data_IF_839200721745
#
_entry.id   IF_839200721745
#
_cell.length_a   1.000
_cell.length_b   1.000
_cell.length_c   1.000
_cell.angle_alpha   90.00
_cell.angle_beta   90.00
_cell.angle_gamma   90.00
#
_symmetry.space_group_name_H-M   'P 1'
#
loop_
_entity.id
_entity.type
_entity.pdbx_description
1 polymer ?
#
# COMPACT_ATOMS: atom_id res chain seq x y z
N UNK A 1 -1.45 -31.77 46.25
CA UNK A 1 -0.29 -30.93 45.77
C UNK A 1 -1.38 -30.36 44.46
N UNK A 2 -1.23 -28.99 44.88
CA UNK A 2 -1.63 -27.96 43.84
C UNK A 2 -0.83 -27.89 42.64
N UNK A 3 -1.11 -28.43 41.28
CA UNK A 3 -0.27 -28.51 40.37
C UNK A 3 -1.11 -27.34 39.88
N UNK A 4 -0.98 -25.80 40.01
CA UNK A 4 -1.08 -24.56 39.33
C UNK A 4 -0.54 -24.88 37.88
N UNK A 5 -1.84 -24.79 37.29
CA UNK A 5 -1.69 -24.86 35.70
C UNK A 5 -1.28 -23.96 35.03
N UNK A 6 0.19 -23.78 34.88
CA UNK A 6 0.65 -22.40 34.17
C UNK A 6 -0.11 -22.11 33.09
N UNK A 7 -0.66 -20.56 33.02
CA UNK A 7 -1.23 -20.42 31.90
C UNK A 7 -0.55 -20.08 30.48
N UNK A 8 -0.81 -21.06 29.37
CA UNK A 8 -0.89 -21.07 27.94
C UNK A 8 -0.29 -19.61 27.57
N UNK A 9 0.39 -19.14 27.80
CA UNK A 9 0.79 -17.51 27.51
C UNK A 9 1.48 -17.58 25.84
N UNK A 10 1.14 -16.28 25.38
CA UNK A 10 1.16 -15.80 23.95
C UNK A 10 1.79 -14.76 24.40
N UNK A 11 3.46 -13.80 24.14
CA UNK A 11 4.21 -12.65 24.53
C UNK A 11 3.68 -11.92 22.82
N UNK A 12 3.36 -10.98 22.52
CA UNK A 12 3.31 -10.15 21.45
C UNK A 12 4.02 -9.00 21.63
N UNK A 13 5.23 -8.57 20.92
CA UNK A 13 6.04 -7.52 21.14
C UNK A 13 5.65 -6.49 19.80
N UNK A 14 5.22 -5.10 20.59
CA UNK A 14 5.00 -4.14 19.80
C UNK A 14 6.08 -3.86 18.64
N UNK A 15 5.71 -3.26 17.28
CA UNK A 15 6.66 -3.16 16.10
C UNK A 15 7.74 -2.13 16.73
N UNK A 16 9.45 -2.30 16.94
CA UNK A 16 10.22 -1.62 17.12
C UNK A 16 10.23 0.51 16.95
N UNK A 17 9.40 0.04 15.80
CA UNK A 17 9.37 2.29 15.67
C UNK A 17 8.11 2.46 16.83
N UNK A 18 7.84 2.03 17.87
CA UNK A 18 6.69 3.23 18.56
C UNK A 18 7.96 2.87 19.51
N UNK A 19 8.57 4.07 19.88
CA UNK A 19 9.20 4.33 21.32
C UNK A 19 8.64 4.93 22.43
N UNK A 20 7.53 5.02 22.46
CA UNK A 20 6.35 5.82 23.29
C UNK A 20 5.43 4.41 24.04
N UNK A 21 5.12 3.50 22.98
CA UNK A 21 4.75 2.30 24.01
C UNK A 21 4.15 1.99 24.91
N UNK A 22 3.29 2.54 25.31
CA UNK A 22 2.84 2.58 27.00
C UNK A 22 3.18 0.71 27.59
N UNK A 23 3.31 -0.03 26.88
CA UNK A 23 3.33 -1.47 27.06
C UNK A 23 4.38 -2.46 26.24
N UNK A 24 5.76 -2.43 26.88
CA UNK A 24 6.83 -3.39 26.01
C UNK A 24 6.27 -4.87 24.99
N UNK A 25 5.14 -5.16 25.81
CA UNK A 25 5.27 -6.51 24.91
C UNK A 25 3.32 -6.46 25.47
N UNK A 26 2.46 -7.48 24.57
CA UNK A 26 0.68 -7.99 25.30
C UNK A 26 0.82 -8.75 25.46
N UNK A 27 0.80 -9.43 26.25
CA UNK A 27 0.25 -10.90 27.23
C UNK A 27 -0.89 -11.21 26.75
N UNK A 28 -1.44 -12.43 26.09
CA UNK A 28 -2.12 -13.56 25.57
C UNK A 28 -2.54 -14.29 25.97
N UNK A 29 -3.35 -14.37 27.40
CA UNK A 29 -3.53 -16.19 27.42
C UNK A 29 -4.38 -16.32 26.69
N UNK A 30 -4.14 -18.14 26.49
CA UNK A 30 -5.17 -18.66 25.78
C UNK A 30 -5.19 -19.87 25.98
N UNK A 31 -6.64 -20.51 25.84
CA UNK A 31 -7.48 -22.25 26.61
C UNK A 31 -6.98 -22.81 25.13
N UNK A 32 -6.34 -23.95 25.55
CA UNK A 32 -6.54 -25.04 24.23
C UNK A 32 -7.56 -25.51 23.64
N UNK A 33 -7.76 -25.63 22.29
CA UNK A 33 -9.05 -25.88 22.01
C UNK A 33 -9.38 -27.62 22.13
N UNK A 34 -10.56 -27.97 22.57
CA UNK A 34 -10.73 -29.04 22.81
C UNK A 34 -11.32 -29.65 21.16
N UNK A 35 -10.93 -31.17 20.38
CA UNK A 35 -11.20 -31.46 18.90
C UNK A 35 -12.18 -32.71 19.41
N UNK A 36 -13.18 -32.68 18.50
CA UNK A 36 -14.35 -33.42 18.82
C UNK A 36 -13.94 -34.21 17.53
N UNK A 37 -13.02 -34.31 17.21
CA UNK A 37 -12.08 -35.55 15.81
C UNK A 37 -11.72 -36.22 16.65
N UNK A 38 -10.74 -35.64 16.63
CA UNK A 38 -9.51 -36.76 17.80
C UNK A 38 -9.80 -36.55 18.94
N UNK A 39 -10.70 -36.58 19.94
CA UNK A 39 -11.37 -36.70 21.06
C UNK A 39 -9.85 -36.16 22.24
N UNK A 40 -9.28 -35.47 21.83
CA UNK A 40 -8.10 -34.34 23.10
C UNK A 40 -8.44 -33.03 23.10
N UNK A 41 -6.99 -32.77 23.79
CA UNK A 41 -7.13 -31.26 23.93
C UNK A 41 -5.91 -30.82 22.70
N UNK A 42 -6.06 -29.58 22.22
CA UNK A 42 -4.94 -29.04 20.83
C UNK A 42 -4.05 -27.95 21.33
N UNK A 43 -3.26 -27.92 21.32
CA UNK A 43 -2.65 -26.87 21.08
C UNK A 43 -2.95 -25.32 20.30
N UNK A 44 -3.07 -24.77 20.63
CA UNK A 44 -3.21 -23.06 18.91
C UNK A 44 -1.95 -22.54 19.33
N UNK A 45 -1.97 -22.10 18.26
CA UNK A 45 -0.86 -21.37 18.12
C UNK A 45 -1.46 -19.91 17.03
N UNK A 46 -0.89 -18.04 17.40
CA UNK A 46 -1.47 -17.13 16.78
C UNK A 46 -1.43 -17.15 15.01
N UNK A 47 -2.00 -16.94 14.07
CA UNK A 47 -1.49 -16.43 12.87
C UNK A 47 -1.80 -15.09 13.18
N UNK A 48 -0.84 -14.46 12.00
CA UNK A 48 -0.87 -12.83 11.21
C UNK A 48 -1.84 -12.97 9.78
N UNK A 49 -2.46 -11.96 9.84
CA UNK A 49 -2.69 -11.84 8.44
C UNK A 49 -1.87 -11.69 7.27
N UNK A 50 -2.27 -12.12 5.82
CA UNK A 50 -1.95 -12.49 4.62
C UNK A 50 -0.51 -11.14 4.79
N UNK A 51 -1.11 -10.26 4.52
CA UNK A 51 0.00 -8.65 4.83
C UNK A 51 0.58 -8.71 5.63
N UNK A 52 0.82 -9.56 6.70
CA UNK A 52 1.81 -9.04 8.21
C UNK A 52 1.56 -7.90 8.84
N UNK A 53 0.20 -7.56 9.03
CA UNK A 53 -0.13 -6.13 9.29
C UNK A 53 -0.28 -6.33 10.60
N UNK A 54 -0.68 -5.70 11.40
CA UNK A 54 -0.87 -6.31 12.73
C UNK A 54 -2.68 -5.90 12.82
N UNK A 55 -3.20 -6.95 12.28
CA UNK A 55 -4.22 -7.44 12.43
C UNK A 55 -4.79 -8.26 13.75
N UNK A 56 -6.05 -8.58 14.26
CA UNK A 56 -6.52 -9.04 15.63
C UNK A 56 -5.87 -10.64 15.33
N UNK A 57 -5.54 -11.12 16.45
CA UNK A 57 -4.75 -12.43 16.70
C UNK A 57 -5.46 -13.70 16.07
N UNK A 58 -5.69 -14.02 14.89
CA UNK A 58 -6.36 -15.29 14.90
C UNK A 58 -5.80 -16.46 15.54
N UNK A 59 -6.68 -17.78 15.81
CA UNK A 59 -5.64 -18.71 16.43
C UNK A 59 -6.20 -20.13 15.61
N UNK A 60 -5.36 -20.50 15.21
CA UNK A 60 -5.73 -22.02 14.62
C UNK A 60 -5.13 -23.09 15.75
N UNK A 61 -5.75 -24.88 15.61
CA UNK A 61 -5.21 -25.61 16.15
C UNK A 61 -3.64 -25.79 15.19
N UNK A 62 -2.31 -26.90 16.19
CA UNK A 62 -0.81 -26.72 15.83
C UNK A 62 -1.27 -27.88 14.27
N UNK A 63 -2.01 -28.54 14.41
CA UNK A 63 -2.09 -29.40 13.28
C UNK A 63 -2.59 -28.58 11.77
N UNK A 64 -2.87 -27.83 12.11
CA UNK A 64 -3.80 -26.74 10.77
C UNK A 64 -2.90 -26.26 10.40
N UNK A 65 -1.57 -26.14 11.18
CA UNK A 65 -0.30 -25.09 10.61
C UNK A 65 -0.11 -25.35 9.36
N UNK A 66 0.56 -26.79 8.99
CA UNK A 66 1.02 -26.87 7.57
C UNK A 66 -0.15 -26.87 6.35
N UNK A 67 -1.82 -26.66 6.88
CA UNK A 67 -2.59 -26.27 5.86
C UNK A 67 -2.84 -24.82 5.84
N UNK A 68 -2.35 -24.40 6.44
CA UNK A 68 -2.72 -22.66 6.97
C UNK A 68 -1.55 -22.21 6.07
N UNK A 69 -0.34 -22.16 6.03
CA UNK A 69 1.01 -22.02 5.28
C UNK A 69 0.53 -22.43 4.14
N UNK A 70 0.28 -23.68 3.31
CA UNK A 70 -0.35 -23.89 2.17
C UNK A 70 -0.52 -23.07 1.67
N UNK A 71 -2.05 -22.72 2.05
CA UNK A 71 -3.19 -21.93 1.53
C UNK A 71 -2.84 -20.43 1.51
N UNK A 72 -1.69 -19.37 2.29
CA UNK A 72 -1.43 -18.50 2.21
C UNK A 72 -0.44 -18.22 1.13
N UNK A 73 0.83 -19.67 0.98
CA UNK A 73 1.18 -19.58 -0.19
C UNK A 73 0.61 -19.64 -1.49
N UNK A 74 -0.50 -20.32 -1.96
CA UNK A 74 -1.16 -19.97 -2.98
C UNK A 74 -2.02 -18.92 -3.19
N UNK A 75 -2.16 -18.22 -1.68
CA UNK A 75 -2.80 -16.46 -2.33
C UNK A 75 -1.86 -15.82 -2.52
N UNK A 76 -1.14 -15.41 -2.17
CA UNK A 76 0.25 -15.23 -2.57
C UNK A 76 0.26 -15.29 -4.04
N UNK A 77 0.69 -16.26 -3.93
CA UNK A 77 1.11 -16.74 -6.02
C UNK A 77 -0.18 -16.48 -6.51
N UNK A 78 -0.84 -16.44 -6.73
CA UNK A 78 -2.71 -16.05 -7.41
C UNK A 78 -3.01 -14.25 -7.35
N UNK A 79 -2.59 -13.59 -5.89
CA UNK A 79 -2.06 -12.03 -6.17
C UNK A 79 -1.17 -11.98 -6.94
N UNK A 80 0.05 -12.04 -7.22
CA UNK A 80 1.32 -11.87 -7.60
C UNK A 80 0.56 -12.47 -9.06
N UNK A 81 0.45 -13.33 -9.68
CA UNK A 81 0.01 -13.30 -11.16
C UNK A 81 -1.10 -12.32 -11.55
N UNK A 82 -1.91 -11.99 -10.83
CA UNK A 82 -2.80 -11.26 -11.09
C UNK A 82 -2.22 -9.70 -11.12
N UNK A 83 -1.32 -9.47 -10.34
CA UNK A 83 -0.57 -8.31 -10.16
C UNK A 83 0.20 -8.52 -11.77
N UNK A 84 0.65 -8.98 -11.84
CA UNK A 84 1.33 -9.15 -13.31
C UNK A 84 0.76 -8.88 -14.39
N UNK A 85 -0.55 -9.46 -14.73
CA UNK A 85 -1.53 -9.58 -15.50
C UNK A 85 -2.20 -8.14 -15.55
N UNK A 86 -2.42 -7.86 -14.75
CA UNK A 86 -2.54 -6.31 -14.66
C UNK A 86 -1.53 -5.01 -15.08
N UNK A 87 -0.25 -5.62 -14.62
CA UNK A 87 0.62 -4.59 -14.84
C UNK A 87 1.15 -4.89 -16.16
N UNK A 88 0.97 -6.26 -17.30
CA UNK A 88 1.10 -6.27 -18.33
C UNK A 88 -0.02 -5.87 -19.20
N UNK A 89 -1.11 -5.47 -18.99
CA UNK A 89 -2.33 -4.88 -19.23
C UNK A 89 -2.15 -3.36 -19.20
N UNK A 90 -1.82 -3.02 -18.29
CA UNK A 90 -1.72 -1.47 -18.12
C UNK A 90 -0.12 -1.09 -19.06
N UNK A 91 0.40 -1.58 -18.84
CA UNK A 91 1.88 -1.50 -20.03
C UNK A 91 1.38 -1.11 -21.15
N UNK A 92 0.04 -1.88 -21.53
CA UNK A 92 -0.22 -1.47 -23.28
C UNK A 92 -1.70 -0.12 -22.72
N UNK A 93 -1.28 0.52 -22.19
CA UNK A 93 -1.39 1.68 -22.38
C UNK A 93 -1.91 2.69 -23.31
N UNK A 94 -2.02 1.92 -24.35
CA UNK A 94 -2.67 2.79 -25.69
C UNK A 94 -2.81 3.75 -25.80
N UNK A 95 -1.89 4.94 -26.34
CA UNK A 95 -2.23 6.49 -26.16
C UNK A 95 -3.35 6.87 -26.24
N UNK A 96 -4.35 7.52 -25.60
CA UNK A 96 -5.52 7.83 -25.85
C UNK A 96 -6.17 8.38 -27.39
N UNK A 97 -6.89 7.05 -28.05
CA UNK A 97 -7.13 8.05 -29.39
C UNK A 97 -8.03 8.49 -29.21
N UNK A 98 -8.08 9.79 -29.69
CA UNK A 98 -9.25 10.46 -29.88
C UNK A 98 -10.53 9.95 -30.99
N UNK A 99 -11.41 9.73 -29.83
CA UNK A 99 -12.59 8.79 -30.32
C UNK A 99 -13.79 9.77 -31.17
N UNK A 100 -12.86 11.00 -31.59
CA UNK A 100 -13.56 11.52 -32.83
C UNK A 100 -13.70 11.45 -34.13
N UNK A 101 -15.22 11.24 -34.94
CA UNK A 101 -15.12 11.27 -36.59
C UNK A 101 -13.92 12.31 -36.81
N UNK A 102 -13.95 13.23 -36.51
CA UNK A 102 -13.05 14.52 -37.14
C UNK A 102 -12.12 14.88 -36.61
N UNK A 103 -11.17 14.10 -37.12
CA UNK A 103 -9.00 13.97 -36.68
C UNK A 103 -8.98 15.00 -37.09
N UNK A 104 -9.28 16.30 -36.31
CA UNK A 104 -8.18 17.83 -36.33
C UNK A 104 -7.34 17.65 -35.20
N UNK A 105 -6.75 18.36 -35.40
CA UNK A 105 -5.71 19.40 -34.38
C UNK A 105 -5.50 20.51 -33.83
N UNK A 106 -6.23 21.26 -32.46
CA UNK A 106 -6.23 22.03 -32.70
C UNK A 106 -4.81 22.84 -32.17
N UNK A 107 -3.60 22.77 -32.59
CA UNK A 107 -2.31 22.79 -32.76
C UNK A 107 -2.09 23.26 -33.97
N UNK A 108 -2.19 22.16 -34.89
CA UNK A 108 -1.63 22.69 -36.34
C UNK A 108 -2.94 23.28 -37.15
N UNK A 109 -3.84 23.47 -36.39
CA UNK A 109 -5.65 24.18 -37.22
C UNK A 109 -5.21 22.83 -38.58
N UNK A 110 -4.64 21.32 -39.01
CA UNK A 110 -5.63 20.85 -39.87
C UNK A 110 -6.17 19.64 -39.25
N UNK A 111 -6.56 18.97 -40.47
CA UNK A 111 -6.99 17.27 -39.97
C UNK A 111 -6.29 16.87 -40.54
N UNK A 112 -6.28 15.03 -39.73
CA UNK A 112 -5.12 14.00 -40.03
C UNK A 112 -5.69 12.44 -39.99
N UNK A 113 -5.22 11.99 -40.31
CA UNK A 113 -5.76 10.23 -40.35
C UNK A 113 -5.24 9.28 -39.21
N UNK A 114 -3.81 9.56 -39.04
CA UNK A 114 -3.31 9.01 -38.21
C UNK A 114 -2.90 10.07 -36.83
N UNK A 115 -3.45 9.79 -35.96
CA UNK A 115 -3.34 10.56 -34.81
C UNK A 115 -1.43 10.83 -33.79
N UNK A 116 -0.83 9.23 -33.98
CA UNK A 116 0.40 8.75 -33.56
C UNK A 116 1.62 9.66 -34.52
N UNK A 117 1.10 9.48 -35.89
CA UNK A 117 2.17 9.89 -37.04
C UNK A 117 2.14 11.67 -37.03
N UNK A 118 0.94 11.93 -36.37
CA UNK A 118 0.77 13.37 -36.53
C UNK A 118 1.42 13.63 -35.58
N UNK A 119 1.35 13.94 -34.43
CA UNK A 119 1.95 14.16 -33.27
C UNK A 119 3.56 14.27 -33.26
N UNK A 120 4.18 12.90 -34.30
CA UNK A 120 5.39 12.91 -34.55
C UNK A 120 5.79 13.52 -35.53
N UNK A 121 5.52 14.19 -36.29
CA UNK A 121 5.27 15.20 -37.25
C UNK A 121 6.59 16.31 -36.75
N UNK A 122 7.21 16.93 -37.67
CA UNK A 122 8.14 18.17 -37.50
C UNK A 122 7.40 19.50 -36.81
N UNK A 123 6.55 19.68 -37.87
CA UNK A 123 5.29 20.02 -38.05
C UNK A 123 4.95 20.66 -36.74
N UNK A 124 3.98 19.70 -36.15
CA UNK A 124 3.47 19.33 -34.60
C UNK A 124 4.38 19.89 -33.79
N UNK A 125 5.71 19.01 -33.91
CA UNK A 125 5.94 19.54 -32.63
C UNK A 125 7.16 20.66 -32.38
N UNK A 126 7.04 21.34 -33.69
CA UNK A 126 7.59 23.07 -33.81
C UNK A 126 6.67 23.85 -33.08
N UNK A 127 4.75 23.64 -33.53
CA UNK A 127 3.62 24.75 -33.31
C UNK A 127 3.20 24.23 -31.76
N UNK A 128 3.70 23.05 -31.67
CA UNK A 128 3.36 22.20 -30.16
C UNK A 128 3.91 23.36 -29.18
N UNK A 129 5.54 23.57 -29.27
CA UNK A 129 6.45 24.09 -28.51
C UNK A 129 6.30 25.59 -28.41
N UNK A 130 5.53 26.04 -29.69
CA UNK A 130 5.46 27.50 -30.14
C UNK A 130 4.50 28.10 -29.11
N UNK A 131 3.43 27.26 -28.54
CA UNK A 131 2.06 27.38 -28.49
C UNK A 131 2.35 28.14 -27.13
N UNK A 132 1.36 29.20 -27.02
CA UNK A 132 1.62 29.92 -25.76
C UNK A 132 0.62 29.14 -24.35
N UNK A 133 -0.33 28.54 -25.10
CA UNK A 133 -1.47 27.84 -23.66
C UNK A 133 -0.61 26.69 -23.82
N UNK A 134 -0.05 25.97 -24.30
CA UNK A 134 0.91 24.75 -23.85
C UNK A 134 1.98 25.33 -23.10
N UNK A 135 2.88 26.15 -23.36
CA UNK A 135 3.95 26.99 -22.30
C UNK A 135 3.09 27.19 -20.80
N UNK A 136 1.95 28.12 -20.79
CA UNK A 136 1.41 28.05 -19.50
C UNK A 136 1.07 27.61 -18.93
N UNK A 137 0.76 25.59 -19.51
CA UNK A 137 0.11 24.17 -18.88
C UNK A 137 1.80 24.09 -18.19
N UNK A 138 2.67 24.13 -19.01
CA UNK A 138 3.99 23.44 -19.04
C UNK A 138 4.49 24.04 -17.29
N UNK A 139 4.71 25.84 -17.52
CA UNK A 139 4.93 26.33 -16.38
C UNK A 139 3.98 25.80 -14.88
N UNK A 140 2.62 26.02 -15.08
CA UNK A 140 2.21 25.65 -14.21
C UNK A 140 2.15 23.90 -12.89
N UNK A 141 2.58 23.03 -14.46
CA UNK A 141 2.67 22.08 -14.00
C UNK A 141 4.25 21.87 -13.16
N UNK A 142 5.35 22.70 -13.79
CA UNK A 142 6.31 22.66 -12.96
C UNK A 142 6.71 23.40 -11.61
N UNK A 143 5.48 24.70 -11.67
CA UNK A 143 4.89 25.06 -10.10
C UNK A 143 4.69 23.98 -9.08
N UNK A 144 3.77 23.20 -9.69
CA UNK A 144 2.40 22.42 -9.44
C UNK A 144 4.04 21.20 -8.34
N UNK A 145 4.67 20.50 -9.24
CA UNK A 145 6.02 19.51 -9.09
C UNK A 145 6.71 19.87 -7.61
N UNK A 146 7.36 21.24 -8.40
CA UNK A 146 8.05 21.69 -7.41
C UNK A 146 7.36 21.96 -5.58
N UNK A 147 5.84 22.53 -5.79
CA UNK A 147 5.49 22.60 -4.35
C UNK A 147 5.34 21.27 -4.30
N UNK A 148 4.85 20.43 -4.79
CA UNK A 148 4.88 18.95 -4.03
C UNK A 148 5.93 18.52 -3.36
N UNK A 149 6.95 18.44 -4.64
CA UNK A 149 8.50 18.16 -3.80
C UNK A 149 8.52 18.84 -2.05
N UNK A 150 8.44 20.42 -2.21
CA UNK A 150 9.16 21.27 -0.71
C UNK A 150 7.67 20.70 0.21
N UNK A 151 6.34 20.41 -0.65
CA UNK A 151 5.79 19.82 0.96
C UNK A 151 6.63 18.43 1.63
N UNK A 152 6.24 17.95 0.75
CA UNK A 152 7.65 16.30 1.50
C UNK A 152 8.53 16.85 2.03
N UNK A 153 9.66 17.54 1.30
CA UNK A 153 10.14 17.73 2.24
C UNK A 153 9.88 18.55 3.73
N UNK A 154 9.14 19.15 3.71
CA UNK A 154 8.63 19.89 4.89
C UNK A 154 7.64 19.19 5.69
N UNK A 155 7.34 18.32 5.69
CA UNK A 155 6.39 17.47 5.84
C UNK A 155 7.90 16.13 7.03
N UNK A 156 8.95 15.76 5.84
CA UNK A 156 10.46 15.03 6.62
C UNK A 156 10.87 15.74 7.63
N UNK A 157 11.02 17.54 7.58
CA UNK A 157 11.42 18.25 8.85
C UNK A 157 10.48 19.00 10.08
N UNK A 158 9.05 18.96 9.89
CA UNK A 158 8.18 18.94 10.87
C UNK A 158 8.17 17.99 11.92
N UNK A 159 8.45 16.58 11.41
CA UNK A 159 8.92 15.51 12.60
C UNK A 159 10.05 15.33 13.46
N UNK A 160 10.86 16.09 13.47
CA UNK A 160 12.28 16.56 14.33
C UNK A 160 11.83 17.46 15.32
N UNK A 161 11.20 18.49 15.65
CA UNK A 161 11.33 19.03 16.74
C UNK A 161 9.97 18.86 18.11
N UNK A 162 10.27 17.93 19.12
CA UNK A 162 9.39 17.48 20.07
C UNK A 162 8.64 18.78 21.13
N UNK A 163 7.48 18.95 20.72
CA UNK A 163 7.10 20.14 21.37
C UNK A 163 6.75 19.65 22.99
N UNK A 164 7.49 20.96 23.61
CA UNK A 164 7.73 20.87 25.20
C UNK A 164 6.24 21.01 25.66
N UNK A 165 5.37 20.07 25.96
CA UNK A 165 4.22 20.18 26.87
C UNK A 165 4.75 20.65 28.40
N UNK A 166 4.11 21.92 28.56
CA UNK A 166 4.09 22.50 29.84
C UNK A 166 3.07 21.64 30.88
N UNK A 167 3.88 21.37 31.99
CA UNK A 167 2.94 20.16 33.40
C UNK A 167 2.04 21.50 33.64
N UNK A 168 0.81 21.47 33.50
CA UNK A 168 -0.23 21.99 34.40
C UNK A 168 -0.51 21.46 35.68
N UNK A 169 -0.21 22.03 37.10
CA UNK A 169 -0.25 21.25 38.61
C UNK A 169 -2.15 21.01 38.22
N UNK A 170 -2.35 19.59 38.71
CA UNK A 170 -3.50 20.07 38.98
C UNK A 170 -3.64 19.87 41.04
N UNK A 171 -4.54 20.96 41.16
CA UNK A 171 -4.78 20.62 42.52
C UNK A 171 -5.99 19.84 43.12
#
# INVERSE_FOLDING_TARGET
>A
MNLEERPNLFILYPYPFNRDAKYKYVEINYSPSFSEIMKCMMETIPIFNNDRDPAQPGFIPLIDQPLHLQHNDQYQNQYQKKYQELTSKNKVLHFPKPKSQSKYCNVCKQHYEDYLDHIKSKIHKTQFTKNHYIKKIMSQAKEVKEKVVQTIEQQESTELQPKKIKKTKLC
#
